data_IF_514185231453
#
_entry.id   IF_514185231453
#
_cell.length_a   1.000
_cell.length_b   1.000
_cell.length_c   1.000
_cell.angle_alpha   90.00
_cell.angle_beta   90.00
_cell.angle_gamma   90.00
#
_symmetry.space_group_name_H-M   'P 1'
#
loop_
_entity.id
_entity.type
_entity.pdbx_description
1 polymer ?
#
# COMPACT_ATOMS: atom_id res chain seq x y z
N UNK A 1 9.00 -3.86 3.62
CA UNK A 1 9.21 -3.92 2.08
C UNK A 1 10.05 -2.54 1.77
N UNK A 2 9.90 -1.16 2.39
CA UNK A 2 10.77 -0.03 2.48
C UNK A 2 12.34 -0.37 2.68
N UNK A 3 13.10 0.66 1.97
CA UNK A 3 14.21 0.63 1.41
C UNK A 3 14.33 -0.63 0.37
N UNK A 4 13.41 -1.58 0.27
CA UNK A 4 14.05 -2.41 -1.03
C UNK A 4 13.96 -2.22 -2.02
N UNK A 5 14.68 -2.85 -3.18
CA UNK A 5 15.33 -2.56 -4.61
C UNK A 5 14.28 -1.98 -5.57
N UNK A 6 13.44 -2.62 -5.48
CA UNK A 6 12.16 -2.44 -6.36
C UNK A 6 11.28 -1.14 -5.94
N UNK A 7 11.59 -0.87 -5.08
CA UNK A 7 10.76 0.73 -4.33
C UNK A 7 11.73 1.91 -5.01
N UNK A 8 13.17 1.64 -5.37
CA UNK A 8 14.33 2.91 -5.57
C UNK A 8 13.60 3.34 -6.97
N UNK A 9 13.60 4.61 -6.57
CA UNK A 9 13.61 5.34 -8.47
C UNK A 9 14.21 6.58 -8.16
N UNK A 10 14.39 7.10 -9.45
CA UNK A 10 15.13 8.37 -9.51
C UNK A 10 15.49 9.46 -8.33
N UNK A 11 14.10 9.69 -8.05
CA UNK A 11 13.46 10.61 -7.18
C UNK A 11 14.00 10.08 -5.53
N UNK A 12 14.02 8.84 -5.48
CA UNK A 12 14.15 8.46 -4.05
C UNK A 12 15.55 7.15 -4.27
N UNK A 13 15.81 7.35 -3.87
CA UNK A 13 17.33 6.23 -4.27
C UNK A 13 17.24 5.27 -2.57
N UNK A 14 16.60 5.83 -1.64
CA UNK A 14 16.24 5.28 -0.13
C UNK A 14 15.64 3.93 -0.35
N UNK A 15 14.14 4.26 -1.87
CA UNK A 15 12.96 3.40 -1.77
C UNK A 15 12.15 3.49 -0.15
N UNK A 16 12.53 4.84 0.38
CA UNK A 16 11.35 4.75 1.42
C UNK A 16 10.46 6.20 1.38
N UNK A 17 10.25 6.80 0.77
CA UNK A 17 10.19 8.23 0.82
C UNK A 17 8.79 8.17 -0.69
N UNK A 18 7.56 8.03 -0.46
CA UNK A 18 6.97 8.17 -1.96
C UNK A 18 6.04 9.43 -1.52
N UNK A 19 5.56 9.90 -2.80
CA UNK A 19 5.27 10.88 -3.12
C UNK A 19 3.56 10.94 -3.56
N UNK A 20 2.77 10.49 -2.21
CA UNK A 20 1.39 10.84 -2.30
C UNK A 20 0.82 9.16 -2.73
N UNK A 21 -0.43 9.14 -2.70
CA UNK A 21 -1.29 8.19 -2.38
C UNK A 21 -2.50 8.69 -3.24
N UNK A 22 -2.95 7.02 -4.54
CA UNK A 22 -3.37 7.22 -5.40
C UNK A 22 -4.70 6.51 -5.37
N UNK A 23 -6.09 6.51 -6.10
CA UNK A 23 -7.17 5.94 -5.96
C UNK A 23 -7.29 4.97 -5.21
N UNK A 24 -7.76 5.76 -3.49
CA UNK A 24 -7.94 5.53 -2.39
C UNK A 24 -9.43 5.01 -2.47
N UNK A 25 -9.94 4.01 -2.06
CA UNK A 25 -11.48 3.41 -1.68
C UNK A 25 -11.74 3.24 -1.24
N UNK A 26 -12.34 2.50 -0.57
CA UNK A 26 -12.54 2.54 1.40
C UNK A 26 -11.69 2.24 2.58
N UNK A 27 -11.86 2.38 3.38
CA UNK A 27 -10.64 2.34 4.84
C UNK A 27 -11.10 1.77 5.85
N UNK A 28 -10.68 2.31 6.80
CA UNK A 28 -10.79 1.62 8.01
C UNK A 28 -10.39 2.70 9.14
N UNK A 29 -10.60 2.79 10.36
CA UNK A 29 -10.37 3.00 11.32
C UNK A 29 -9.75 2.45 12.53
N UNK A 30 -8.25 2.71 13.02
CA UNK A 30 -7.58 1.75 14.02
C UNK A 30 -7.96 1.75 15.49
N UNK A 31 -7.86 1.23 15.80
CA UNK A 31 -8.37 1.73 18.00
C UNK A 31 -7.82 2.67 18.29
N UNK A 32 -6.83 3.05 17.56
CA UNK A 32 -5.54 4.59 18.40
C UNK A 32 -6.32 5.80 17.34
N UNK A 33 -7.21 5.53 16.95
CA UNK A 33 -7.72 7.03 16.15
C UNK A 33 -6.96 7.58 14.99
N UNK A 34 -6.23 6.30 14.20
CA UNK A 34 -5.56 6.63 12.55
C UNK A 34 -6.41 6.36 11.21
N UNK A 35 -6.38 6.91 10.68
CA UNK A 35 -6.87 6.12 9.62
C UNK A 35 -6.63 5.94 8.64
N UNK A 36 -7.20 4.66 8.33
CA UNK A 36 -6.49 3.52 6.87
C UNK A 36 -7.36 3.40 5.61
N UNK A 37 -6.00 4.06 4.61
CA UNK A 37 -6.28 4.77 2.91
C UNK A 37 -6.45 3.09 2.02
N UNK A 38 -6.97 2.99 1.39
CA UNK A 38 -6.50 1.89 0.91
C UNK A 38 -6.57 1.88 -0.59
N UNK A 39 -5.40 1.73 -1.47
CA UNK A 39 -5.05 2.53 -2.83
C UNK A 39 -5.47 0.94 -3.29
N UNK A 40 -6.43 1.07 -4.30
CA UNK A 40 -6.80 0.00 -5.32
C UNK A 40 -6.74 -0.27 -6.08
N UNK A 41 -7.31 0.62 -7.46
CA UNK A 41 -7.07 0.32 -8.85
C UNK A 41 -5.81 1.38 -9.32
N UNK A 42 -4.57 1.37 -8.85
CA UNK A 42 -3.66 2.37 -8.61
C UNK A 42 -2.67 1.88 -10.24
N UNK A 43 -3.36 0.88 -10.53
CA UNK A 43 -2.70 0.64 -12.45
C UNK A 43 -3.13 1.06 -13.27
N UNK A 44 -4.29 2.03 -13.49
CA UNK A 44 -5.01 3.03 -14.44
C UNK A 44 -4.20 3.98 -14.33
N UNK A 45 -3.79 4.58 -13.20
CA UNK A 45 -2.53 5.95 -13.42
C UNK A 45 -1.06 5.82 -14.24
N UNK A 46 -0.83 4.54 -14.07
CA UNK A 46 0.89 3.79 -15.22
C UNK A 46 0.21 4.20 -16.72
N UNK A 47 1.35 4.58 -17.35
CA UNK A 47 1.28 4.67 -18.80
C UNK A 47 2.29 3.33 -19.15
N UNK A 48 2.20 3.45 -20.54
CA UNK A 48 3.38 2.87 -21.71
C UNK A 48 3.36 1.78 -21.94
N UNK A 49 4.65 1.31 -21.77
CA UNK A 49 4.69 -0.37 -21.81
C UNK A 49 5.89 -0.93 -21.53
N UNK A 50 5.89 -1.65 -20.86
CA UNK A 50 6.93 -2.66 -20.19
C UNK A 50 7.37 -3.53 -21.57
N UNK A 51 8.52 -3.69 -21.20
CA UNK A 51 9.49 -4.92 -22.12
C UNK A 51 9.16 -6.14 -21.59
N UNK A 52 8.77 -7.32 -22.21
CA UNK A 52 8.55 -8.67 -21.78
C UNK A 52 10.02 -9.31 -21.02
N UNK A 53 10.30 -8.98 -21.58
CA UNK A 53 12.12 -9.40 -20.66
C UNK A 53 12.35 -8.61 -19.28
N UNK A 54 11.36 -7.52 -18.97
CA UNK A 54 11.93 -6.92 -17.77
C UNK A 54 11.62 -8.07 -16.84
N UNK A 55 12.49 -7.21 -15.48
CA UNK A 55 12.53 -8.54 -14.06
C UNK A 55 10.93 -8.09 -13.81
N UNK A 56 9.93 -7.10 -13.65
CA UNK A 56 9.14 -6.73 -13.13
C UNK A 56 8.18 -7.38 -13.83
N UNK A 57 8.01 -7.68 -14.88
CA UNK A 57 6.87 -8.10 -16.45
C UNK A 57 5.89 -9.05 -15.86
N UNK A 58 7.10 -9.77 -14.66
CA UNK A 58 5.32 -11.28 -14.25
C UNK A 58 4.61 -10.20 -13.13
N UNK A 59 5.16 -9.01 -12.16
CA UNK A 59 4.13 -8.68 -11.33
C UNK A 59 3.60 -7.75 -11.85
N UNK A 60 4.06 -6.84 -13.37
CA UNK A 60 3.15 -6.34 -13.86
C UNK A 60 1.70 -6.49 -14.17
N UNK A 61 2.06 -8.27 -14.93
CA UNK A 61 0.62 -8.64 -15.28
C UNK A 61 0.02 -9.33 -14.23
N UNK A 62 0.49 -9.80 -13.23
CA UNK A 62 -0.29 -9.80 -11.84
C UNK A 62 -1.44 -8.49 -11.21
N UNK A 63 -0.92 -7.23 -11.36
CA UNK A 63 -1.54 -6.34 -11.45
C UNK A 63 -2.17 -5.57 -12.98
N UNK A 64 -1.92 -6.30 -13.74
CA UNK A 64 -2.67 -5.35 -14.87
C UNK A 64 -2.27 -4.25 -15.59
N UNK A 65 -0.83 -3.53 -14.65
CA UNK A 65 0.01 -2.33 -15.39
C UNK A 65 0.74 -2.83 -16.33
N UNK A 66 0.83 -1.57 -17.29
CA UNK A 66 0.09 -0.52 -17.13
C UNK A 66 -1.29 -0.53 -17.49
N UNK A 67 -1.62 0.34 -16.37
CA UNK A 67 -3.63 0.12 -16.81
C UNK A 67 -4.40 1.05 -18.23
N UNK A 68 -3.22 2.02 -18.59
CA UNK A 68 -3.08 3.13 -19.72
C UNK A 68 -4.67 3.99 -19.35
N UNK A 69 -5.25 3.84 -18.02
CA UNK A 69 -6.43 4.26 -18.08
C UNK A 69 -6.72 5.72 -18.19
N UNK A 70 -5.48 6.60 -17.48
CA UNK A 70 -5.14 7.70 -17.68
C UNK A 70 -4.24 8.58 -18.31
N UNK A 71 -4.16 9.14 -18.98
CA UNK A 71 -2.91 9.61 -19.59
C UNK A 71 -1.46 10.23 -18.81
N UNK A 72 -1.21 9.95 -17.72
CA UNK A 72 -0.61 10.82 -16.80
C UNK A 72 0.72 10.70 -17.02
N UNK A 73 1.48 9.84 -17.29
CA UNK A 73 2.63 9.10 -17.86
C UNK A 73 3.53 10.00 -18.95
N UNK A 74 1.83 10.71 -20.01
CA UNK A 74 2.62 11.62 -21.07
C UNK A 74 2.57 12.60 -20.33
N UNK A 75 2.89 13.20 -19.16
CA UNK A 75 2.89 14.38 -18.64
C UNK A 75 3.42 14.22 -17.55
N UNK A 76 3.90 13.40 -16.86
CA UNK A 76 4.85 13.02 -15.58
C UNK A 76 5.57 11.76 -15.58
N UNK A 77 7.12 11.84 -16.13
CA UNK A 77 7.68 10.57 -16.39
C UNK A 77 7.86 10.03 -15.13
N UNK A 78 7.61 10.26 -14.14
CA UNK A 78 7.10 8.84 -12.54
C UNK A 78 5.99 7.74 -12.97
N UNK A 79 5.34 8.30 -13.97
CA UNK A 79 3.93 7.39 -14.34
C UNK A 79 4.57 7.14 -15.66
N UNK A 80 5.39 7.19 -16.35
CA UNK A 80 5.71 6.54 -17.40
C UNK A 80 6.39 4.86 -17.08
N UNK A 81 6.18 3.79 -17.17
CA UNK A 81 6.59 2.33 -16.67
C UNK A 81 7.97 2.42 -17.60
N UNK A 82 8.29 3.15 -18.64
CA UNK A 82 9.47 2.59 -19.97
C UNK A 82 10.64 3.70 -19.17
N UNK A 83 10.19 4.70 -18.11
CA UNK A 83 11.09 5.73 -17.40
C UNK A 83 11.37 5.56 -16.34
N UNK A 84 10.48 5.29 -15.43
CA UNK A 84 10.39 5.04 -13.69
C UNK A 84 9.65 3.81 -13.72
N UNK A 85 10.25 2.48 -14.05
CA UNK A 85 9.33 1.21 -13.88
C UNK A 85 9.24 0.73 -12.38
N UNK A 86 9.90 1.16 -11.62
CA UNK A 86 9.48 0.82 -9.94
C UNK A 86 8.98 1.97 -9.01
N UNK A 87 8.59 3.12 -9.73
CA UNK A 87 7.03 3.72 -9.47
C UNK A 87 5.33 2.88 -9.07
N UNK A 88 5.32 2.48 -10.09
CA UNK A 88 4.38 1.45 -9.71
C UNK A 88 4.33 0.64 -8.61
N UNK A 89 5.48 0.08 -8.25
CA UNK A 89 5.33 -0.74 -7.11
C UNK A 89 5.67 0.03 -5.66
N UNK A 90 5.31 1.38 -5.96
CA UNK A 90 5.02 2.16 -4.97
C UNK A 90 3.84 2.68 -4.12
N UNK A 91 2.61 1.80 -4.90
CA UNK A 91 1.20 1.74 -4.77
C UNK A 91 0.80 0.24 -4.58
N UNK A 92 -0.54 0.22 -4.31
CA UNK A 92 -1.21 -0.56 -3.83
C UNK A 92 -0.82 -1.43 -2.27
N UNK A 93 -0.75 0.18 -1.53
CA UNK A 93 -0.46 -0.37 -0.34
C UNK A 93 -1.62 0.28 0.43
N UNK A 94 -1.77 0.12 1.99
CA UNK A 94 -2.84 0.22 2.96
C UNK A 94 -1.57 1.92 3.56
N UNK A 95 -2.48 3.03 3.74
CA UNK A 95 -1.47 4.20 3.91
C UNK A 95 -2.74 4.40 5.34
N UNK A 96 -1.69 4.41 6.65
CA UNK A 96 -2.13 5.29 7.44
C UNK A 96 -1.69 6.20 7.68
N UNK A 97 -2.81 7.44 7.63
CA UNK A 97 -3.24 8.87 8.53
C UNK A 97 -3.23 9.16 9.75
N UNK A 98 -2.88 10.05 10.62
CA UNK A 98 -3.10 10.67 11.70
C UNK A 98 -3.87 11.63 11.58
N UNK A 99 -5.40 11.94 11.71
CA UNK A 99 -6.08 13.05 11.51
C UNK A 99 -5.58 14.00 12.89
N UNK A 100 -4.81 13.49 13.76
CA UNK A 100 -5.02 14.70 15.33
C UNK A 100 -3.68 15.16 15.59
N UNK A 101 -2.71 14.67 14.35
CA UNK A 101 -1.46 15.29 14.04
C UNK A 101 -1.17 15.77 12.46
N UNK A 102 -1.57 17.15 12.19
CA UNK A 102 -1.23 17.59 11.27
C UNK A 102 0.22 17.67 10.37
N UNK A 103 1.15 17.64 11.24
CA UNK A 103 2.57 17.78 11.11
C UNK A 103 3.43 16.04 10.91
N UNK A 104 2.12 15.16 10.55
CA UNK A 104 2.78 13.77 10.80
C UNK A 104 3.09 12.97 9.24
N UNK A 105 3.31 12.34 8.60
CA UNK A 105 3.56 12.29 7.64
C UNK A 105 2.99 10.89 7.83
N UNK A 106 1.96 10.96 6.24
CA UNK A 106 1.35 9.39 6.39
C UNK A 106 2.36 8.48 5.97
N UNK A 107 2.29 7.08 6.36
CA UNK A 107 2.78 5.92 6.52
C UNK A 107 1.60 5.17 5.52
N UNK A 108 2.62 3.76 4.96
CA UNK A 108 2.43 3.11 3.73
C UNK A 108 2.99 1.98 4.60
N UNK A 109 1.39 1.44 5.03
CA UNK A 109 2.07 -0.12 5.78
C UNK A 109 1.90 -1.27 4.89
N UNK A 110 3.35 -2.01 4.44
CA UNK A 110 3.80 -2.07 3.62
C UNK A 110 3.53 -4.47 4.39
N UNK A 111 4.19 -4.12 5.66
CA UNK A 111 3.61 -5.32 5.78
C UNK A 111 2.16 -6.14 6.13
N UNK A 112 1.14 -5.21 5.45
CA UNK A 112 -0.31 -5.66 5.10
C UNK A 112 -0.38 -6.26 3.68
N UNK A 113 0.70 -6.18 2.80
CA UNK A 113 0.73 -7.17 1.50
C UNK A 113 0.18 -5.80 0.51
N UNK A 114 0.35 -6.31 -0.82
CA UNK A 114 0.58 -5.38 -1.73
C UNK A 114 -0.53 -6.09 -2.84
N UNK A 115 -1.51 -4.97 -2.74
CA UNK A 115 -2.80 -5.56 -4.05
C UNK A 115 -3.73 -4.65 -4.15
N UNK A 116 -4.97 -4.41 -4.64
CA UNK A 116 -5.94 -3.66 -4.91
C UNK A 116 -6.96 -3.60 -3.97
N UNK A 117 -6.33 -3.17 -2.68
CA UNK A 117 -6.90 -3.09 -1.52
C UNK A 117 -7.99 -2.04 -1.61
N UNK A 118 -9.22 -2.46 -1.26
CA UNK A 118 -10.96 -2.06 -1.51
C UNK A 118 -11.07 -1.73 -0.02
N UNK A 119 -10.58 -2.20 0.93
CA UNK A 119 -11.13 -1.84 2.29
C UNK A 119 -9.94 -2.06 3.61
N UNK A 120 -9.83 -1.98 4.24
CA UNK A 120 -8.87 -2.36 5.61
C UNK A 120 -9.50 -2.06 6.75
N UNK A 121 -10.28 -2.83 7.48
CA UNK A 121 -11.27 -3.09 8.56
C UNK A 121 -10.52 -3.57 9.36
N UNK A 122 -10.69 -2.88 10.71
CA UNK A 122 -10.03 -3.50 12.19
C UNK A 122 -10.57 -3.93 12.88
N UNK A 123 -10.16 -4.94 13.76
CA UNK A 123 -10.68 -5.88 14.91
C UNK A 123 -9.71 -6.09 16.01
N UNK A 124 -9.65 -5.44 17.51
CA UNK A 124 -8.72 -6.29 18.45
C UNK A 124 -9.51 -7.85 18.86
N UNK A 125 -8.41 -8.62 18.47
CA UNK A 125 -8.81 -10.00 18.75
C UNK A 125 -8.51 -10.55 20.72
N UNK A 126 -9.18 -11.37 20.98
CA UNK A 126 -8.98 -12.01 22.15
C UNK A 126 -7.79 -12.26 22.69
N UNK A 127 -6.94 -12.36 21.99
CA UNK A 127 -5.49 -12.07 22.89
C UNK A 127 -4.88 -10.44 22.78
N UNK A 128 -5.85 -9.65 22.25
CA UNK A 128 -5.25 -8.23 22.38
C UNK A 128 -4.37 -7.95 21.28
N UNK A 129 -4.37 -8.96 20.02
CA UNK A 129 -3.39 -8.35 18.73
C UNK A 129 -4.85 -7.90 18.04
N UNK A 130 -4.19 -6.79 17.49
CA UNK A 130 -5.23 -6.05 16.03
C UNK A 130 -5.30 -7.17 14.82
N UNK A 131 -5.89 -7.80 13.82
CA UNK A 131 -6.73 -7.95 13.13
C UNK A 131 -7.04 -6.80 12.01
N UNK A 132 -6.43 -7.03 10.92
CA UNK A 132 -6.98 -6.19 9.95
C UNK A 132 -7.37 -6.92 8.62
N UNK A 133 -8.82 -6.90 8.37
CA UNK A 133 -9.53 -7.74 7.30
C UNK A 133 -9.68 -6.77 6.02
N UNK A 134 -9.21 -7.39 4.92
CA UNK A 134 -8.98 -6.71 3.32
C UNK A 134 -9.42 -7.15 2.55
N UNK A 135 -10.04 -6.40 1.33
CA UNK A 135 -10.61 -7.19 -0.03
C UNK A 135 -9.56 -6.53 -0.85
N UNK A 136 -8.88 -7.90 -1.81
CA UNK A 136 -8.39 -7.48 -3.18
C UNK A 136 -9.50 -7.65 -4.39
N UNK A 137 -10.05 -6.26 -5.06
CA UNK A 137 -10.80 -6.26 -5.99
C UNK A 137 -10.40 -7.00 -7.20
N UNK A 138 -9.23 -7.68 -7.36
CA UNK A 138 -8.98 -8.06 -8.76
C UNK A 138 -9.62 -9.24 -8.85
N UNK A 139 -10.55 -9.89 -9.94
CA UNK A 139 -11.17 -10.73 -10.25
C UNK A 139 -10.63 -12.38 -9.95
N UNK A 140 -11.21 -13.01 -9.20
CA UNK A 140 -10.68 -14.44 -8.46
C UNK A 140 -9.12 -14.12 -7.31
N UNK A 141 -9.39 -13.19 -6.68
CA UNK A 141 -8.23 -13.46 -5.69
C UNK A 141 -9.19 -13.38 -4.45
N UNK A 142 -7.69 -12.72 -3.60
CA UNK A 142 -8.65 -13.42 -2.32
C UNK A 142 -8.97 -11.88 -1.36
N UNK A 143 -9.83 -12.58 -0.20
CA UNK A 143 -9.74 -12.01 1.05
C UNK A 143 -8.60 -12.19 1.93
N UNK A 144 -7.90 -11.04 2.31
CA UNK A 144 -6.62 -11.08 3.19
C UNK A 144 -6.91 -11.00 4.48
N UNK A 145 -6.37 -11.54 5.73
CA UNK A 145 -6.56 -11.17 6.86
C UNK A 145 -4.91 -10.79 7.73
N UNK A 146 -4.75 -9.71 7.96
CA UNK A 146 -3.43 -9.66 8.67
C UNK A 146 -3.71 -9.62 9.98
N UNK A 147 -2.53 -10.09 10.94
CA UNK A 147 -2.87 -10.13 12.24
C UNK A 147 -0.90 -9.83 12.66
N UNK A 148 -1.36 -8.74 13.50
CA UNK A 148 0.26 -8.31 14.12
C UNK A 148 0.48 -8.93 15.04
N UNK A 149 2.03 -9.13 14.98
CA UNK A 149 2.63 -10.03 15.83
C UNK A 149 2.85 -9.09 17.66
N UNK A 150 2.20 -7.75 17.50
CA UNK A 150 1.94 -6.96 18.73
C UNK A 150 0.63 -6.85 19.07
N UNK A 151 0.60 -6.32 20.37
CA UNK A 151 -0.81 -6.33 21.08
C UNK A 151 -0.73 -4.88 20.92
N UNK A 152 -2.35 -4.10 21.14
CA UNK A 152 -2.82 -3.39 20.94
C UNK A 152 -2.97 -2.73 22.71
N UNK A 153 -2.18 -1.39 23.08
CA UNK A 153 -2.09 -0.77 24.39
C UNK A 153 -2.93 0.31 24.16
N UNK A 154 -4.27 0.20 24.82
CA UNK A 154 -5.48 1.33 24.77
C UNK A 154 -5.12 2.56 25.83
N UNK A 155 -4.45 2.38 26.71
CA UNK A 155 -4.15 3.20 27.32
C UNK A 155 -3.09 4.03 27.00
N UNK A 156 -1.82 4.13 25.85
CA UNK A 156 -1.11 4.13 25.50
C UNK A 156 -1.07 4.41 23.57
N UNK A 157 -1.68 5.94 22.88
CA UNK A 157 -1.64 5.58 21.20
C UNK A 157 -0.27 5.52 20.78
N UNK A 158 0.99 6.13 21.56
CA UNK A 158 2.11 6.59 21.02
C UNK A 158 2.24 4.91 20.27
N UNK A 159 2.43 3.81 21.71
CA UNK A 159 2.80 2.69 21.58
C UNK A 159 2.19 1.74 20.64
N UNK A 160 1.37 2.00 19.57
CA UNK A 160 0.79 1.30 18.84
C UNK A 160 1.24 1.59 17.68
N UNK A 161 1.79 3.01 17.55
CA UNK A 161 2.49 3.96 16.34
C UNK A 161 2.59 2.86 14.99
N UNK A 162 3.42 1.76 15.38
CA UNK A 162 4.57 0.59 14.59
C UNK A 162 3.66 -0.46 14.73
N UNK A 163 2.49 -0.82 15.37
CA UNK A 163 2.19 -1.86 15.34
C UNK A 163 1.94 -2.58 14.00
N UNK A 164 1.26 -1.61 12.88
CA UNK A 164 1.17 -2.48 11.81
C UNK A 164 2.37 -2.41 10.52
N UNK A 165 3.28 -2.64 11.31
CA UNK A 165 4.64 -2.59 10.61
C UNK A 165 5.06 -4.02 11.08
N UNK A 166 4.40 -5.07 11.48
CA UNK A 166 5.08 -6.23 11.53
C UNK A 166 3.57 -7.37 12.36
N UNK A 167 3.64 -8.94 11.20
CA UNK A 167 2.75 -9.35 11.72
C UNK A 167 2.32 -10.48 9.85
N UNK A 168 1.85 -11.27 10.52
CA UNK A 168 1.59 -11.94 9.25
C UNK A 168 -0.21 -11.85 8.14
N UNK A 169 0.08 -11.91 7.31
CA UNK A 169 -0.83 -12.07 6.36
C UNK A 169 -1.47 -13.44 6.22
N UNK A 170 -2.57 -13.58 6.10
CA UNK A 170 -3.48 -14.76 5.40
C UNK A 170 -4.25 -14.61 4.35
N UNK A 171 -4.27 -15.84 3.98
CA UNK A 171 -5.70 -16.02 2.63
C UNK A 171 -6.47 -16.58 2.99
#
# INVERSE_FOLDING_TARGET
AAGHDRLKTRADQTGTSVRGTINNCAGGMTPWGTYLMAEENFNGYFWGKLAKDHPEARNYRRYGLPGNWFAWGKYYDRFDVTKEPNEANRFGWVVEVDPYDPNSTPVKRTAMGRFKHEGAETIINKDGRLVVYQGDDQRFDYLYKFVTDGRYEPKNRAANRDLLDSGTLFV
#
